data_IF_624453302476
#
_entry.id   IF_624453302476
#
_cell.length_a   1.000
_cell.length_b   1.000
_cell.length_c   1.000
_cell.angle_alpha   90.00
_cell.angle_beta   90.00
_cell.angle_gamma   90.00
#
_symmetry.space_group_name_H-M   'P 1'
#
loop_
_entity.id
_entity.type
_entity.pdbx_description
1 polymer ?
#
# COMPACT_ATOMS: atom_id res chain seq x y z
N UNK A 1 -27.82 17.58 3.67
CA UNK A 1 -26.85 18.16 2.87
C UNK A 1 -25.76 17.35 1.73
N UNK A 2 -26.19 18.03 1.11
CA UNK A 2 -25.72 17.56 -0.26
C UNK A 2 -24.48 17.75 -0.60
N UNK A 3 -23.04 16.64 -1.01
CA UNK A 3 -21.80 17.02 -1.18
C UNK A 3 -21.69 17.88 -2.47
N UNK A 4 -20.62 18.95 -2.71
CA UNK A 4 -20.51 19.33 -3.92
C UNK A 4 -19.20 18.92 -4.50
N UNK A 5 -18.60 18.46 -5.71
CA UNK A 5 -17.58 18.13 -5.97
C UNK A 5 -16.40 19.48 -5.75
N UNK A 6 -15.64 19.42 -5.80
CA UNK A 6 -14.49 20.37 -5.40
C UNK A 6 -13.53 20.02 -6.78
N UNK A 7 -13.03 18.75 -6.64
CA UNK A 7 -12.17 18.15 -8.05
C UNK A 7 -12.49 16.95 -8.06
N UNK A 8 -11.66 16.33 -9.49
CA UNK A 8 -11.82 15.24 -9.87
C UNK A 8 -10.15 15.14 -10.61
N UNK A 9 -9.56 14.25 -10.63
CA UNK A 9 -8.50 13.32 -11.60
C UNK A 9 -8.75 11.88 -12.13
N UNK A 10 -9.33 12.28 -13.32
CA UNK A 10 -9.76 10.81 -13.96
C UNK A 10 -8.08 10.53 -15.15
N UNK A 11 -7.33 11.00 -15.11
CA UNK A 11 -6.05 10.68 -16.00
C UNK A 11 -5.13 10.83 -15.39
N UNK A 12 -4.67 9.81 -14.86
CA UNK A 12 -3.04 9.41 -14.43
C UNK A 12 -2.23 8.30 -14.86
N UNK A 13 -1.24 7.73 -14.94
CA UNK A 13 -0.62 6.64 -14.67
C UNK A 13 -1.11 5.61 -14.48
N UNK A 14 -1.86 4.56 -15.32
CA UNK A 14 -2.20 3.33 -15.17
C UNK A 14 -3.59 3.61 -14.54
N UNK A 15 -4.13 4.44 -14.91
CA UNK A 15 -5.70 4.69 -14.48
C UNK A 15 -6.42 3.55 -14.84
N UNK A 16 -7.00 2.81 -13.86
CA UNK A 16 -7.59 1.58 -13.77
C UNK A 16 -8.84 1.38 -12.69
N UNK A 17 -8.82 0.51 -11.81
CA UNK A 17 -9.93 0.45 -11.35
C UNK A 17 -9.61 0.66 -9.70
N UNK A 18 -10.30 2.22 -9.62
CA UNK A 18 -9.33 2.77 -8.51
C UNK A 18 -10.68 2.26 -7.60
N UNK A 19 -9.78 1.62 -6.30
CA UNK A 19 -10.63 0.79 -5.49
C UNK A 19 -10.60 1.19 -3.80
N UNK A 20 -9.13 1.91 -3.87
CA UNK A 20 -8.84 2.22 -2.28
C UNK A 20 -7.78 3.33 -2.49
N UNK A 21 -7.78 4.27 -1.23
CA UNK A 21 -6.66 4.68 -1.16
C UNK A 21 -6.86 5.57 0.44
N UNK A 22 -5.67 5.97 1.06
CA UNK A 22 -5.52 6.82 2.20
C UNK A 22 -4.61 7.90 2.19
N UNK A 23 -5.36 8.70 3.12
CA UNK A 23 -4.94 10.37 3.36
C UNK A 23 -3.74 10.63 4.40
N UNK A 24 -2.33 10.80 4.21
CA UNK A 24 -1.28 11.46 5.15
C UNK A 24 -2.43 12.20 5.80
N UNK A 25 -1.24 11.90 7.36
CA UNK A 25 -1.92 13.02 8.52
C UNK A 25 -2.24 14.64 8.36
N UNK A 26 -1.05 15.00 7.36
CA UNK A 26 -0.98 16.76 7.14
C UNK A 26 -1.86 16.91 5.99
N UNK A 27 -2.72 16.09 5.33
CA UNK A 27 -3.76 16.29 4.50
C UNK A 27 -3.20 16.60 2.99
N UNK A 28 -1.84 16.27 2.90
CA UNK A 28 -1.22 16.74 1.52
C UNK A 28 -1.14 15.66 0.46
N UNK A 29 -0.52 14.57 0.83
CA UNK A 29 -0.63 13.49 0.09
C UNK A 29 -1.27 12.24 0.55
N UNK A 30 -2.18 11.93 -0.85
CA UNK A 30 -2.39 10.72 -1.34
C UNK A 30 -2.26 9.21 -1.72
N UNK A 31 -2.52 8.54 -1.13
CA UNK A 31 -1.71 7.15 -1.57
C UNK A 31 -2.91 6.26 -2.08
N UNK A 32 -2.78 6.06 -3.65
CA UNK A 32 -4.18 5.80 -4.58
C UNK A 32 -3.67 4.45 -4.76
N UNK A 33 -4.44 2.90 -4.97
CA UNK A 33 -4.65 2.15 -5.17
C UNK A 33 -5.75 1.80 -6.30
N UNK A 34 -5.15 1.54 -7.63
CA UNK A 34 -5.69 1.03 -8.73
C UNK A 34 -5.57 -0.96 -8.60
N UNK A 35 -6.82 -1.27 -8.15
CA UNK A 35 -6.56 -2.75 -7.71
C UNK A 35 -7.43 -3.70 -9.39
N UNK A 36 -5.70 -3.34 -9.93
CA UNK A 36 -5.01 -4.36 -11.34
C UNK A 36 -3.66 -4.78 -11.34
N UNK A 37 -4.08 -6.22 -12.12
CA UNK A 37 -2.84 -6.70 -11.88
C UNK A 37 -1.77 -6.41 -12.49
N UNK A 38 -0.56 -5.73 -12.59
CA UNK A 38 0.91 -5.12 -12.66
C UNK A 38 0.67 -3.51 -12.87
N UNK A 39 -0.50 -3.00 -11.89
CA UNK A 39 -0.62 -1.46 -12.23
C UNK A 39 0.07 -0.91 -10.62
N UNK A 40 0.84 0.08 -10.62
CA UNK A 40 1.41 0.67 -10.02
C UNK A 40 0.51 1.53 -8.73
N UNK A 41 1.27 1.61 -7.47
CA UNK A 41 0.73 2.10 -6.25
C UNK A 41 1.33 3.57 -6.29
N UNK A 42 0.33 5.01 -6.62
CA UNK A 42 0.23 6.14 -6.57
C UNK A 42 0.32 7.04 -5.14
N UNK A 43 1.56 7.71 -5.23
CA UNK A 43 1.29 9.12 -4.52
C UNK A 43 1.43 10.52 -5.30
N UNK A 44 -0.06 10.79 -4.49
CA UNK A 44 -0.75 12.15 -5.14
C UNK A 44 -0.13 13.44 -4.22
N UNK A 45 0.36 14.29 -4.58
CA UNK A 45 0.00 15.65 -4.22
C UNK A 45 -1.38 16.01 -3.96
N UNK A 46 -2.34 16.17 -3.16
CA UNK A 46 -3.36 17.05 -3.33
C UNK A 46 -3.98 18.00 -2.45
N UNK A 47 -2.86 18.55 -1.94
CA UNK A 47 -2.37 19.94 -1.10
C UNK A 47 -2.98 20.75 -1.34
N UNK A 48 -3.64 20.95 -3.02
CA UNK A 48 -3.99 21.94 -4.06
C UNK A 48 -5.43 21.38 -4.52
N UNK A 49 -6.30 21.05 -4.51
CA UNK A 49 -7.63 20.85 -5.33
C UNK A 49 -7.25 21.16 -6.35
N UNK A 50 -6.81 22.35 -7.23
CA UNK A 50 -7.18 22.99 -8.29
C UNK A 50 -5.78 22.76 -9.17
N UNK A 51 -4.96 21.91 -8.63
CA UNK A 51 -3.65 21.16 -9.12
C UNK A 51 -3.39 19.59 -8.44
N UNK A 52 -4.25 18.83 -8.76
CA UNK A 52 -3.94 17.60 -8.29
C UNK A 52 -2.67 16.72 -9.08
N UNK A 53 -1.87 16.35 -8.43
CA UNK A 53 -0.50 15.25 -9.21
C UNK A 53 -0.44 14.31 -8.91
N UNK A 54 0.06 13.85 -9.88
CA UNK A 54 0.88 12.41 -9.77
C UNK A 54 2.62 12.52 -9.16
N UNK A 55 2.86 12.60 -8.08
CA UNK A 55 4.17 12.34 -7.24
C UNK A 55 4.95 11.17 -7.56
N UNK A 56 4.86 10.33 -7.33
CA UNK A 56 5.50 8.43 -8.17
C UNK A 56 4.65 7.92 -7.58
N UNK A 57 5.05 6.89 -8.68
CA UNK A 57 4.53 5.18 -8.64
C UNK A 57 5.48 4.50 -8.31
N UNK A 58 4.87 3.39 -7.73
CA UNK A 58 5.96 2.34 -7.64
C UNK A 58 4.76 1.14 -7.18
N UNK A 59 5.64 -0.21 -7.21
CA UNK A 59 5.35 -1.29 -6.50
C UNK A 59 5.89 -2.55 -5.98
N UNK A 60 5.79 -3.33 -5.08
CA UNK A 60 6.55 -4.45 -4.49
C UNK A 60 7.69 -4.89 -5.09
N UNK A 61 8.20 -4.67 -6.16
CA UNK A 61 9.16 -5.23 -7.15
C UNK A 61 8.96 -6.65 -7.38
N UNK A 62 8.04 -7.40 -6.68
CA UNK A 62 8.11 -9.20 -6.73
C UNK A 62 7.93 -9.92 -7.81
N UNK A 63 6.67 -9.57 -8.66
CA UNK A 63 6.41 -9.76 -9.92
C UNK A 63 5.57 -9.01 -10.81
N UNK A 64 5.84 -8.96 -12.04
CA UNK A 64 4.98 -7.57 -12.72
C UNK A 64 3.64 -7.83 -13.31
N UNK A 65 3.14 -8.80 -12.38
CA UNK A 65 1.06 -9.00 -11.84
C UNK A 65 1.10 -8.70 -10.54
N UNK A 66 2.08 -8.18 -9.79
CA UNK A 66 1.95 -7.82 -8.27
C UNK A 66 0.39 -6.75 -8.67
N UNK A 67 -0.22 -6.40 -7.07
CA UNK A 67 -1.40 -6.12 -7.17
C UNK A 67 -1.63 -5.45 -5.84
N UNK A 68 -1.25 -4.09 -5.41
CA UNK A 68 -1.99 -3.83 -3.85
C UNK A 68 -3.87 -3.84 -4.10
N UNK A 69 -4.09 -4.20 -2.94
CA UNK A 69 -5.45 -4.19 -2.61
C UNK A 69 -5.66 -2.68 -1.61
N UNK A 70 -5.77 -2.75 -0.37
CA UNK A 70 -5.94 -1.43 0.48
C UNK A 70 -4.24 -1.28 1.40
N UNK A 71 -3.97 0.57 1.41
CA UNK A 71 -3.23 0.77 1.97
C UNK A 71 -3.69 1.92 3.29
N UNK A 72 -3.03 2.04 4.24
CA UNK A 72 -2.74 3.35 5.64
C UNK A 72 -1.44 3.73 5.19
N UNK A 73 -1.57 4.99 5.47
CA UNK A 73 -0.85 5.98 6.01
C UNK A 73 -0.72 6.10 7.37
N UNK A 74 0.22 6.03 8.23
CA UNK A 74 0.53 6.48 9.50
C UNK A 74 2.42 6.79 9.89
N UNK A 75 2.28 8.37 10.11
CA UNK A 75 3.02 9.17 10.14
C UNK A 75 3.71 8.81 8.55
N UNK A 76 5.10 8.49 8.29
CA UNK A 76 6.04 8.39 7.52
C UNK A 76 6.23 6.81 6.51
N UNK A 77 5.08 6.00 7.03
CA UNK A 77 5.16 4.84 6.54
C UNK A 77 3.49 4.42 6.20
N UNK A 78 4.05 3.82 4.66
CA UNK A 78 2.49 3.25 4.39
C UNK A 78 2.63 2.00 4.28
N UNK A 79 1.51 1.58 4.80
CA UNK A 79 1.46 -0.19 4.99
C UNK A 79 0.56 -0.70 4.01
N UNK A 80 0.65 -1.68 3.45
CA UNK A 80 -0.07 -1.99 2.15
C UNK A 80 -0.63 -3.66 2.33
N UNK A 81 -1.63 -4.04 2.29
CA UNK A 81 -1.85 -5.14 1.75
C UNK A 81 -2.08 -5.91 0.49
N UNK A 82 -0.84 -6.49 -0.07
CA UNK A 82 -0.45 -6.75 -1.30
C UNK A 82 -0.97 -8.00 -2.07
N UNK A 83 -2.18 -8.35 -1.71
CA UNK A 83 -2.50 -9.74 -2.07
C UNK A 83 -1.70 -10.69 -2.26
N UNK A 84 -0.74 -11.31 -2.96
CA UNK A 84 0.04 -12.28 -2.94
C UNK A 84 1.39 -11.94 -2.64
N UNK A 85 2.17 -10.99 -2.48
CA UNK A 85 2.98 -10.60 -1.94
C UNK A 85 3.22 -10.06 -0.29
N UNK A 86 1.80 -10.20 -0.03
CA UNK A 86 1.62 -10.24 1.69
C UNK A 86 2.02 -8.42 2.22
N UNK A 87 1.83 -8.67 3.12
CA UNK A 87 2.14 -6.95 3.74
C UNK A 87 3.14 -6.60 3.10
N UNK A 88 3.56 -4.89 2.37
CA UNK A 88 4.13 -4.58 2.39
C UNK A 88 4.62 -3.00 3.04
N UNK A 89 5.62 -2.49 3.41
CA UNK A 89 5.75 -1.15 4.33
C UNK A 89 6.82 -0.40 3.54
N UNK A 90 6.29 0.79 2.95
CA UNK A 90 6.93 1.53 2.21
C UNK A 90 7.01 3.21 3.38
N UNK A 91 8.50 3.20 3.11
CA UNK A 91 8.96 4.86 4.02
C UNK A 91 8.44 6.08 2.60
N UNK A 92 7.47 6.66 2.92
CA UNK A 92 7.28 7.99 2.16
C UNK A 92 7.48 9.16 2.66
N UNK A 93 8.60 9.38 3.54
CA UNK A 93 9.16 10.73 4.07
C UNK A 93 9.34 11.47 2.96
N UNK A 94 10.14 11.14 2.16
CA UNK A 94 10.04 11.45 0.47
C UNK A 94 8.95 11.19 -0.57
N UNK A 95 7.69 11.58 -0.55
CA UNK A 95 7.12 11.08 -1.48
C UNK A 95 7.12 10.51 -2.70
N UNK A 96 8.75 11.54 -3.38
CA UNK A 96 8.93 11.50 -4.49
C UNK A 96 9.83 10.21 -4.69
N UNK A 97 10.13 9.43 -3.61
CA UNK A 97 10.94 8.39 -3.57
C UNK A 97 10.55 7.28 -2.45
N UNK A 98 9.66 6.12 -2.85
CA UNK A 98 9.14 5.89 -1.97
C UNK A 98 10.29 4.39 -1.70
N UNK A 99 10.70 4.19 -0.69
CA UNK A 99 11.30 2.78 -0.09
C UNK A 99 11.05 1.70 0.59
N UNK A 100 10.47 0.69 0.41
CA UNK A 100 10.36 -0.46 0.54
C UNK A 100 11.44 -0.91 2.01
N UNK A 101 10.43 -0.53 3.07
CA UNK A 101 11.69 -1.01 4.85
C UNK A 101 11.27 -2.16 5.55
N UNK A 102 9.87 -2.97 4.95
CA UNK A 102 9.90 -4.25 5.07
C UNK A 102 8.77 -4.73 4.59
N UNK A 103 8.37 -6.33 4.97
CA UNK A 103 7.72 -7.28 4.41
C UNK A 103 7.31 -8.39 5.15
N UNK A 104 5.71 -8.82 5.19
CA UNK A 104 5.26 -9.88 5.34
C UNK A 104 4.82 -10.70 4.64
N UNK A 105 5.58 -12.32 3.33
CA UNK A 105 4.54 -12.81 2.84
C UNK A 105 3.77 -13.87 3.86
N UNK A 106 2.15 -13.47 3.30
CA UNK A 106 1.23 -14.08 4.23
C UNK A 106 0.45 -15.46 3.10
N UNK A 107 1.15 -15.57 1.97
CA UNK A 107 0.76 -16.45 1.04
C UNK A 107 2.23 -16.86 -0.13
N UNK A 108 2.34 -17.90 0.46
CA UNK A 108 3.64 -19.06 -0.22
C UNK A 108 3.20 -19.21 -1.66
N UNK A 109 2.08 -19.37 -2.41
CA UNK A 109 2.33 -19.96 -4.18
C UNK A 109 2.44 -19.40 -4.46
N UNK A 110 3.65 -19.50 -5.50
CA UNK A 110 4.40 -18.09 -6.72
C UNK A 110 3.06 -18.07 -7.98
N UNK A 111 2.39 -18.89 -8.10
CA UNK A 111 1.22 -17.96 -8.69
C UNK A 111 0.40 -16.94 -8.62
N UNK A 112 0.41 -15.46 -9.17
CA UNK A 112 -0.43 -14.71 -9.30
C UNK A 112 -1.35 -14.57 -10.13
N UNK A 113 -2.25 -15.65 -10.26
CA UNK A 113 -3.95 -15.43 -10.35
C UNK A 113 -4.91 -15.48 -10.01
N UNK A 114 -5.57 -14.56 -10.56
CA UNK A 114 -6.88 -14.24 -9.34
C UNK A 114 -6.46 -13.41 -8.11
N UNK A 115 -7.43 -13.28 -7.11
CA UNK A 115 -7.13 -12.33 -5.95
C UNK A 115 -7.55 -13.36 -4.82
N UNK A 116 -5.55 -13.69 -4.47
CA UNK A 116 -5.03 -14.16 -3.38
C UNK A 116 -4.57 -13.53 -2.11
N UNK A 117 -4.20 -13.77 -1.27
CA UNK A 117 -3.36 -13.26 -0.15
C UNK A 117 -3.87 -12.16 0.72
N UNK A 118 -2.70 -10.82 0.94
CA UNK A 118 -2.94 -10.15 2.04
C UNK A 118 -4.50 -9.42 1.57
N UNK A 119 -5.45 -9.29 1.85
CA UNK A 119 -6.46 -8.36 1.50
C UNK A 119 -6.94 -6.86 2.35
N UNK A 120 -6.66 -6.95 3.87
CA UNK A 120 -6.68 -5.78 4.59
C UNK A 120 -5.63 -5.37 5.90
N UNK A 121 -5.08 -4.58 6.09
CA UNK A 121 -4.08 -4.16 6.87
C UNK A 121 -4.58 -3.03 8.06
N UNK A 122 -4.17 -3.33 9.36
CA UNK A 122 -4.42 -2.26 10.09
C UNK A 122 -3.46 -1.89 11.16
N UNK A 123 -2.25 -0.54 11.24
CA UNK A 123 -1.43 -0.53 11.70
C UNK A 123 -1.51 0.26 12.76
N UNK A 124 -2.57 0.68 13.21
CA UNK A 124 -3.52 1.48 14.20
C UNK A 124 -3.25 1.23 15.66
N UNK A 125 -2.57 -0.09 15.69
CA UNK A 125 -3.10 -1.24 17.27
C UNK A 125 -2.16 -0.24 18.79
N UNK A 126 -2.49 -0.21 19.66
CA UNK A 126 -1.98 0.81 20.95
C UNK A 126 -0.57 0.03 20.89
N UNK A 127 -1.13 -1.24 20.75
CA UNK A 127 0.70 -2.09 20.61
C UNK A 127 1.62 -2.13 20.06
N UNK A 128 1.07 -1.11 18.94
CA UNK A 128 2.55 -0.99 17.86
C UNK A 128 2.48 -2.05 16.95
N UNK A 129 1.88 -3.44 16.95
CA UNK A 129 1.50 -4.70 16.37
C UNK A 129 0.39 -4.25 14.97
N UNK A 130 0.72 -4.98 14.18
CA UNK A 130 0.18 -4.49 12.58
C UNK A 130 -1.32 -6.01 12.50
N UNK A 131 -1.97 -5.39 12.16
CA UNK A 131 -2.90 -7.06 11.75
C UNK A 131 -3.23 -6.87 10.40
N UNK A 132 -2.77 -8.15 9.87
CA UNK A 132 -2.89 -8.69 8.73
C UNK A 132 -4.13 -9.36 8.13
N UNK A 133 -5.41 -8.94 7.36
CA UNK A 133 -6.34 -9.88 6.98
C UNK A 133 -6.03 -10.72 5.70
N UNK A 134 -5.64 -12.34 5.81
CA UNK A 134 -5.66 -12.65 4.06
C UNK A 134 -7.06 -13.81 3.91
N UNK A 135 -6.86 -13.62 2.67
CA UNK A 135 -8.03 -14.33 1.84
C UNK A 135 -8.30 -16.10 1.94
N UNK A 136 -7.07 -16.81 2.34
CA UNK A 136 -6.49 -18.09 2.39
C UNK A 136 -6.14 -18.24 4.06
N UNK A 137 -5.43 -17.53 4.49
CA UNK A 137 -4.98 -18.22 5.92
C UNK A 137 -5.05 -17.03 7.06
N UNK A 138 -6.06 -16.56 7.08
CA UNK A 138 -6.93 -16.12 7.91
C UNK A 138 -6.17 -14.59 8.75
N UNK A 139 -6.01 -14.83 10.32
CA UNK A 139 -5.64 -12.98 10.63
C UNK A 139 -4.27 -13.50 11.30
N UNK A 140 -3.59 -12.41 10.88
CA UNK A 140 -2.02 -12.42 11.46
C UNK A 140 -2.04 -11.55 12.06
N UNK A 141 -1.26 -11.35 13.26
CA UNK A 141 -0.45 -10.22 13.98
C UNK A 141 0.75 -10.14 14.05
N UNK A 142 1.01 -9.45 13.53
CA UNK A 142 2.46 -9.05 13.47
C UNK A 142 2.87 -7.80 14.12
N UNK A 143 4.20 -8.16 14.95
CA UNK A 143 4.77 -7.18 15.63
C UNK A 143 6.05 -6.70 14.65
N UNK A 144 5.85 -5.26 14.34
CA UNK A 144 7.08 -4.53 13.97
C UNK A 144 7.37 -3.81 14.64
N UNK A 145 8.06 -3.78 15.65
CA UNK A 145 8.71 -3.04 16.64
C UNK A 145 9.87 -2.06 16.17
N UNK A 146 10.83 -3.20 14.79
CA UNK A 146 11.74 -2.38 14.51
C UNK A 146 12.01 -2.79 13.03
N UNK A 147 10.94 -1.82 12.13
CA UNK A 147 10.36 -2.68 10.64
C UNK A 147 12.04 -2.13 10.02
N UNK A 148 13.49 -2.06 10.46
CA UNK A 148 14.48 -1.70 10.05
C UNK A 148 15.24 -2.78 9.81
N UNK A 149 14.85 -3.77 10.51
CA UNK A 149 15.82 -4.83 10.98
C UNK A 149 15.30 -6.27 10.00
N UNK A 150 13.95 -6.27 9.60
CA UNK A 150 13.13 -7.38 8.97
C UNK A 150 13.78 -7.82 7.68
N UNK A 151 14.85 -6.98 6.75
CA UNK A 151 15.04 -7.23 5.33
C UNK A 151 16.16 -8.44 5.49
N UNK A 152 16.67 -8.72 6.85
CA UNK A 152 18.01 -9.94 7.00
C UNK A 152 17.56 -11.11 6.68
N UNK A 153 16.53 -11.71 7.22
CA UNK A 153 16.03 -13.03 7.21
C UNK A 153 15.12 -13.54 5.91
N UNK A 154 15.43 -13.10 4.69
CA UNK A 154 14.89 -13.37 3.53
C UNK A 154 16.11 -14.28 2.90
N UNK A 155 17.41 -14.32 3.38
CA UNK A 155 18.52 -15.19 2.55
C UNK A 155 18.90 -16.22 3.44
N UNK A 156 18.13 -16.71 4.20
CA UNK A 156 18.32 -18.12 5.07
C UNK A 156 16.74 -18.97 5.36
N UNK A 157 16.77 -19.38 4.17
CA UNK A 157 16.63 -21.26 4.49
C UNK A 157 15.77 -21.48 2.90
#
# INVERSE_FOLDING_TARGET
MAPTELATLTSYPDAGYNHSGWLSDDGNTYAMQDENHGYDVKLLDVSDFNNISVISTFNSGMNAQCMAHNGIIKGDLLYLAYYHDGLRIFDISDPSTPTQVSSYDTYSPTSYNSYKGAWGVYPNLPSGNIIVSDMQSGLYILDCTNPINSIENINSN
#
